data_IF_379588503602
#
_entry.id   IF_379588503602
#
_cell.length_a   1.000
_cell.length_b   1.000
_cell.length_c   1.000
_cell.angle_alpha   90.00
_cell.angle_beta   90.00
_cell.angle_gamma   90.00
#
_symmetry.space_group_name_H-M   'P 1'
#
loop_
_entity.id
_entity.type
_entity.pdbx_description
1 polymer ?
#
# COMPACT_ATOMS: atom_id res chain seq x y z
N UNK A 1 -19.42 -15.28 17.28
CA UNK A 1 -17.79 -15.36 17.20
C UNK A 1 -17.24 -14.06 16.89
N UNK A 2 -16.49 -13.57 18.23
CA UNK A 2 -15.97 -12.31 18.65
C UNK A 2 -14.34 -13.42 18.49
N UNK A 3 -13.73 -13.22 17.67
CA UNK A 3 -12.24 -13.51 17.56
C UNK A 3 -11.37 -12.62 18.59
N UNK A 4 -11.65 -12.74 20.01
CA UNK A 4 -11.11 -12.23 21.07
C UNK A 4 -9.39 -12.27 21.00
N UNK A 5 -8.58 -12.31 19.98
CA UNK A 5 -6.85 -12.43 20.43
C UNK A 5 -6.40 -11.83 19.64
N UNK A 6 -6.77 -11.08 18.33
CA UNK A 6 -6.41 -9.64 17.53
C UNK A 6 -6.03 -8.73 18.19
N UNK A 7 -4.69 -8.36 17.98
CA UNK A 7 -3.74 -7.15 18.32
C UNK A 7 -4.46 -6.22 18.45
N UNK A 8 -5.33 -5.88 16.92
CA UNK A 8 -5.76 -4.90 16.36
C UNK A 8 -7.44 -4.09 16.61
N UNK A 9 -7.67 -5.66 17.74
CA UNK A 9 -9.15 -5.51 17.86
C UNK A 9 -9.93 -5.65 16.48
N UNK A 10 -9.33 -5.62 15.47
CA UNK A 10 -10.24 -6.19 14.16
C UNK A 10 -10.44 -7.50 14.33
N UNK A 11 -12.16 -7.42 13.51
CA UNK A 11 -12.48 -8.71 12.70
C UNK A 11 -11.73 -9.27 11.39
N UNK A 12 -11.56 -10.52 11.14
CA UNK A 12 -10.86 -11.13 9.88
C UNK A 12 -11.59 -10.22 8.62
N UNK A 13 -12.53 -10.11 8.55
CA UNK A 13 -13.66 -9.29 7.76
C UNK A 13 -13.37 -7.88 7.75
N UNK A 14 -13.28 -6.97 8.36
CA UNK A 14 -12.98 -5.80 8.75
C UNK A 14 -11.23 -5.64 8.22
N UNK A 15 -10.23 -6.22 8.74
CA UNK A 15 -9.35 -6.60 7.97
C UNK A 15 -8.39 -6.40 6.71
N UNK A 16 -9.71 -7.33 6.39
CA UNK A 16 -9.73 -7.90 4.74
C UNK A 16 -10.31 -6.24 4.09
N UNK A 17 -11.00 -5.82 4.57
CA UNK A 17 -11.51 -4.84 3.61
C UNK A 17 -11.07 -3.28 3.79
N UNK A 18 -10.26 -3.16 4.59
CA UNK A 18 -9.30 -2.41 4.99
C UNK A 18 -8.06 -2.37 4.26
N UNK A 19 -7.68 -3.77 4.19
CA UNK A 19 -6.46 -4.35 3.39
C UNK A 19 -6.88 -3.82 1.78
N UNK A 20 -7.82 -4.38 1.61
CA UNK A 20 -8.12 -4.67 0.16
C UNK A 20 -7.97 -2.66 -0.64
N UNK A 21 -8.71 -2.04 0.11
CA UNK A 21 -8.49 -0.29 -0.10
C UNK A 21 -7.13 0.39 -0.04
N UNK A 22 -6.82 -0.32 0.74
CA UNK A 22 -5.35 0.30 1.46
C UNK A 22 -4.14 -0.28 -0.11
N UNK A 23 -4.46 -1.32 -0.15
CA UNK A 23 -3.53 -2.02 -1.21
C UNK A 23 -3.96 -1.06 -2.84
N UNK A 24 -4.58 -0.89 -3.20
CA UNK A 24 -5.33 -0.41 -4.49
C UNK A 24 -4.34 0.84 -4.08
N UNK A 25 -4.73 1.72 -3.29
CA UNK A 25 -4.17 2.96 -3.15
C UNK A 25 -2.74 3.18 -3.05
N UNK A 26 -1.98 2.42 -2.06
CA UNK A 26 -0.77 2.02 -2.39
C UNK A 26 -0.14 1.80 -3.46
N UNK A 27 -0.70 0.84 -4.25
CA UNK A 27 -0.14 0.33 -5.72
C UNK A 27 0.01 1.38 -6.04
N UNK A 28 -1.41 2.11 -6.41
CA UNK A 28 -1.21 3.13 -7.43
C UNK A 28 -0.42 4.31 -7.07
N UNK A 29 0.03 4.79 -5.58
CA UNK A 29 1.02 5.95 -5.23
C UNK A 29 2.58 5.68 -5.68
N UNK A 30 2.96 4.21 -5.07
CA UNK A 30 4.15 3.24 -5.71
C UNK A 30 4.40 3.16 -6.71
N UNK A 31 2.87 3.18 -7.60
CA UNK A 31 3.65 2.66 -9.35
C UNK A 31 3.58 4.79 -9.99
N UNK A 32 2.80 5.42 -9.33
CA UNK A 32 3.65 6.78 -9.92
C UNK A 32 5.03 7.87 -8.98
N UNK A 33 5.38 6.97 -7.66
CA UNK A 33 6.31 7.17 -7.92
C UNK A 33 7.31 6.66 -9.13
N UNK A 34 7.01 5.46 -8.79
CA UNK A 34 8.63 4.64 -9.37
C UNK A 34 8.35 5.32 -10.51
N UNK A 35 7.34 5.61 -11.75
CA UNK A 35 7.68 6.03 -12.74
C UNK A 35 8.16 8.08 -12.68
N UNK A 36 7.99 8.56 -11.32
CA UNK A 36 8.77 9.81 -11.58
C UNK A 36 10.13 9.69 -10.99
N UNK A 37 10.74 8.83 -10.35
CA UNK A 37 11.54 8.35 -10.16
C UNK A 37 12.63 7.79 -11.39
N UNK A 38 11.85 6.88 -12.17
CA UNK A 38 12.93 6.60 -13.98
C UNK A 38 12.86 7.92 -14.70
N UNK A 39 11.59 8.35 -14.78
CA UNK A 39 11.94 10.25 -15.44
C UNK A 39 13.41 10.97 -15.15
N UNK A 40 13.12 11.09 -14.00
CA UNK A 40 14.11 12.06 -13.42
C UNK A 40 16.11 11.16 -13.45
N UNK A 41 15.85 9.79 -13.40
CA UNK A 41 17.02 8.98 -13.35
C UNK A 41 17.66 9.07 -14.81
N UNK A 42 16.47 9.35 -16.45
CA UNK A 42 16.41 9.29 -17.43
C UNK A 42 17.24 10.59 -17.71
N UNK A 43 16.68 11.93 -17.34
CA UNK A 43 16.95 13.18 -17.08
C UNK A 43 18.35 13.37 -16.78
N UNK A 44 18.50 13.14 -15.26
CA UNK A 44 20.04 12.98 -14.53
C UNK A 44 19.97 12.27 -13.56
N UNK A 45 21.23 11.32 -14.40
CA UNK A 45 21.41 9.99 -13.91
C UNK A 45 22.05 10.50 -12.34
N UNK A 46 21.76 10.29 -11.48
CA UNK A 46 22.43 10.75 -9.87
C UNK A 46 23.07 8.93 -9.29
N UNK A 47 23.26 7.78 -10.31
CA UNK A 47 24.30 6.94 -10.47
C UNK A 47 25.13 6.27 -11.08
#
# INVERSE_FOLDING_TARGET
MVDQNSLSGLTPAQAKEFHEQFKITYTTFAGLAAVAHILVLVWRPWF
#
